data_IF_582288822779
#
_entry.id   IF_582288822779
#
_cell.length_a   1.000
_cell.length_b   1.000
_cell.length_c   1.000
_cell.angle_alpha   90.00
_cell.angle_beta   90.00
_cell.angle_gamma   90.00
#
_symmetry.space_group_name_H-M   'P 1'
#
loop_
_entity.id
_entity.type
_entity.pdbx_description
1 polymer ?
#
# COMPACT_ATOMS: atom_id res chain seq x y z
N UNK A 1 15.09 -23.14 -3.18
CA UNK A 1 15.04 -22.60 -3.66
C UNK A 1 13.93 -22.15 -4.02
N UNK A 2 13.00 -21.89 -3.39
CA UNK A 2 12.29 -21.19 -4.42
C UNK A 2 11.97 -19.73 -3.69
N UNK A 3 12.27 -18.95 -2.85
CA UNK A 3 12.27 -18.22 -2.10
C UNK A 3 13.46 -17.10 -3.14
N UNK A 4 14.60 -17.91 -3.15
CA UNK A 4 15.49 -17.37 -3.77
C UNK A 4 15.35 -17.03 -5.43
N UNK A 5 14.49 -17.75 -5.95
CA UNK A 5 14.01 -17.96 -7.07
C UNK A 5 13.11 -16.44 -7.15
N UNK A 6 12.06 -16.11 -6.03
CA UNK A 6 11.20 -14.77 -5.80
C UNK A 6 12.28 -13.23 -5.64
N UNK A 7 13.31 -13.58 -5.17
CA UNK A 7 14.47 -12.23 -5.27
C UNK A 7 14.31 -12.23 -6.99
N UNK A 8 14.58 -13.02 -7.50
CA UNK A 8 15.09 -12.69 -9.08
C UNK A 8 14.03 -12.29 -9.85
N UNK A 9 12.52 -12.23 -9.61
CA UNK A 9 11.78 -11.54 -10.44
C UNK A 9 11.76 -10.18 -9.99
N UNK A 10 11.88 -9.28 -10.81
CA UNK A 10 12.00 -8.07 -10.41
C UNK A 10 10.63 -7.29 -10.28
N UNK A 11 10.56 -6.32 -9.52
CA UNK A 11 9.52 -6.57 -8.97
C UNK A 11 8.45 -5.77 -9.34
N UNK A 12 8.77 -4.76 -10.52
CA UNK A 12 7.97 -4.28 -11.33
C UNK A 12 7.20 -5.27 -12.56
N UNK A 13 7.69 -6.84 -12.69
CA UNK A 13 7.12 -7.74 -13.16
C UNK A 13 5.98 -8.34 -12.17
N UNK A 14 6.13 -8.06 -10.54
CA UNK A 14 5.08 -8.70 -10.35
C UNK A 14 4.15 -7.71 -9.56
N UNK A 15 4.13 -6.52 -9.79
CA UNK A 15 3.10 -5.66 -9.57
C UNK A 15 3.56 -4.38 -10.09
N UNK A 16 2.68 -3.15 -10.51
CA UNK A 16 2.49 -2.49 -10.63
C UNK A 16 2.43 -1.01 -9.73
N UNK A 17 3.10 0.28 -9.73
CA UNK A 17 3.22 0.72 -8.40
C UNK A 17 2.18 1.84 -8.95
N UNK A 18 0.75 2.36 -8.57
CA UNK A 18 0.11 3.22 -9.23
C UNK A 18 0.47 4.48 -8.48
N UNK A 19 -0.02 5.50 -9.28
CA UNK A 19 0.27 6.95 -8.63
C UNK A 19 -1.08 7.44 -7.82
N UNK A 20 -1.14 8.31 -6.82
CA UNK A 20 -2.01 8.74 -6.00
C UNK A 20 -2.56 9.81 -7.04
N UNK A 21 -2.03 10.70 -7.83
CA UNK A 21 -2.30 11.72 -8.86
C UNK A 21 -2.46 12.77 -7.86
N UNK A 22 -1.75 12.80 -6.56
CA UNK A 22 -1.30 13.69 -6.03
C UNK A 22 -1.96 14.41 -4.49
N UNK A 23 -3.06 13.22 -4.61
CA UNK A 23 -3.86 12.77 -3.43
C UNK A 23 -3.99 12.54 -2.41
N UNK A 24 -2.80 13.13 -1.65
CA UNK A 24 -2.62 12.77 -0.08
C UNK A 24 -3.08 13.22 0.84
N UNK A 25 -3.74 12.52 1.41
CA UNK A 25 -4.45 13.48 3.21
C UNK A 25 -3.22 13.53 4.04
N UNK A 26 -2.73 15.31 4.58
CA UNK A 26 -1.74 15.12 5.81
C UNK A 26 -2.54 14.48 7.09
N UNK A 27 -1.73 14.15 7.60
CA UNK A 27 -2.21 13.97 8.90
C UNK A 27 -2.99 14.56 9.52
N UNK A 28 -2.57 16.17 9.90
CA UNK A 28 -3.28 16.84 10.53
C UNK A 28 -4.74 17.04 9.69
N UNK A 29 -5.21 16.71 8.75
CA UNK A 29 -6.51 16.77 8.29
C UNK A 29 -7.28 15.27 8.34
N UNK A 30 -6.88 14.85 9.29
CA UNK A 30 -7.71 13.28 9.57
C UNK A 30 -8.95 13.35 10.23
N UNK A 31 -10.27 13.66 9.92
CA UNK A 31 -11.13 13.34 10.54
C UNK A 31 -11.47 11.94 11.78
N UNK A 32 -11.94 12.43 13.06
CA UNK A 32 -12.27 10.98 13.89
C UNK A 32 -13.22 10.16 13.14
N UNK A 33 -14.20 10.65 12.50
CA UNK A 33 -15.66 10.09 11.63
C UNK A 33 -15.88 10.81 10.48
N UNK A 34 -15.96 9.84 9.11
CA UNK A 34 -15.60 10.60 7.96
C UNK A 34 -16.45 9.22 7.03
N UNK A 35 -16.84 10.05 5.55
CA UNK A 35 -17.33 8.98 4.80
C UNK A 35 -16.03 7.98 4.10
N UNK A 36 -14.87 8.34 3.99
CA UNK A 36 -14.16 7.57 3.51
C UNK A 36 -12.83 7.56 4.53
N UNK A 37 -12.46 6.24 4.35
CA UNK A 37 -10.90 6.16 5.16
C UNK A 37 -10.03 6.48 4.89
N UNK A 38 -9.40 6.95 5.41
CA UNK A 38 -7.70 6.81 4.69
C UNK A 38 -6.58 6.26 5.20
N UNK A 39 -6.46 5.39 4.71
CA UNK A 39 -5.00 4.31 4.61
C UNK A 39 -3.69 5.02 4.47
N UNK A 40 -3.16 4.80 5.59
CA UNK A 40 -1.65 5.10 5.63
C UNK A 40 -0.86 3.86 5.99
N UNK A 41 0.64 4.40 6.65
CA UNK A 41 1.42 3.34 6.92
C UNK A 41 1.39 3.28 8.06
N UNK A 42 0.51 3.65 9.12
CA UNK A 42 0.43 3.59 10.77
C UNK A 42 0.12 1.88 10.84
N UNK A 43 -0.15 1.58 11.86
CA UNK A 43 -0.01 0.30 12.81
C UNK A 43 -1.59 0.23 12.43
N UNK A 44 -2.82 1.03 12.27
CA UNK A 44 -3.81 0.68 12.16
C UNK A 44 -4.28 0.79 11.02
N UNK A 45 -5.15 -0.35 10.77
CA UNK A 45 -5.65 -0.63 9.25
C UNK A 45 -5.97 0.63 8.72
N UNK A 46 -6.69 1.73 9.48
CA UNK A 46 -7.30 2.85 9.18
C UNK A 46 -6.81 4.15 9.83
N UNK A 47 -5.94 5.23 9.82
CA UNK A 47 -5.63 5.81 9.81
C UNK A 47 -6.75 7.03 10.57
N UNK A 48 -7.54 7.60 9.38
CA UNK A 48 -8.75 8.30 10.22
C UNK A 48 -9.66 8.30 8.76
N UNK A 49 -10.35 9.59 8.89
CA UNK A 49 -11.16 9.70 7.82
C UNK A 49 -11.24 11.12 7.09
N UNK A 50 -11.78 10.88 5.98
CA UNK A 50 -11.82 12.56 5.14
C UNK A 50 -13.99 12.52 4.59
N UNK A 51 -13.83 13.26 4.25
CA UNK A 51 -15.64 13.97 3.57
C UNK A 51 -15.50 14.15 2.33
N UNK A 52 -13.91 14.56 1.90
CA UNK A 52 -13.79 14.95 -0.03
C UNK A 52 -14.18 13.74 -0.63
N UNK A 53 -14.73 13.28 -1.51
CA UNK A 53 -14.76 12.26 -1.97
C UNK A 53 -13.89 12.67 -3.44
N UNK A 54 -13.62 14.04 -3.70
CA UNK A 54 -12.40 13.75 -4.97
C UNK A 54 -11.45 13.21 -4.33
N UNK A 55 -10.65 13.93 -2.87
CA UNK A 55 -9.89 12.89 -2.37
C UNK A 55 -9.32 11.34 -2.69
N UNK A 56 -10.49 10.79 -2.78
CA UNK A 56 -10.56 9.16 -2.74
C UNK A 56 -9.54 8.76 -4.08
N UNK A 57 -8.60 7.54 -3.71
CA UNK A 57 -7.90 6.76 -4.88
C UNK A 57 -9.23 6.12 -5.97
N UNK A 58 -8.48 7.21 -6.90
CA UNK A 58 -9.61 6.48 -8.37
C UNK A 58 -8.67 5.38 -9.14
N UNK A 59 -7.99 4.54 -8.75
CA UNK A 59 -7.42 2.89 -9.25
C UNK A 59 -8.20 2.04 -9.23
N UNK A 60 -7.71 1.52 -9.78
CA UNK A 60 -8.86 -0.14 -9.59
C UNK A 60 -8.75 -1.12 -8.37
N UNK A 61 -9.22 -1.23 -7.92
CA UNK A 61 -9.46 -2.44 -6.48
C UNK A 61 -9.52 -3.28 -6.63
N UNK A 62 -8.74 -4.35 -6.16
CA UNK A 62 -8.40 -4.27 -4.64
C UNK A 62 -6.49 -3.95 -5.21
N UNK A 63 -6.07 -3.65 -4.01
CA UNK A 63 -4.71 -2.83 -4.48
C UNK A 63 -3.78 -3.06 -2.61
N UNK A 64 -2.56 -3.22 -2.57
CA UNK A 64 -1.91 -3.08 -1.90
C UNK A 64 -1.08 -2.15 -0.84
N UNK A 65 -1.56 -1.24 0.17
CA UNK A 65 -0.57 -0.05 0.64
C UNK A 65 0.79 -0.96 0.74
N UNK A 66 1.84 -0.24 1.02
CA UNK A 66 3.29 -0.67 1.40
C UNK A 66 3.84 0.69 1.95
N UNK A 67 4.12 0.37 3.49
CA UNK A 67 4.62 2.02 3.88
C UNK A 67 6.10 1.98 4.37
N UNK A 68 6.88 2.26 3.12
CA UNK A 68 8.31 3.04 3.25
C UNK A 68 9.18 2.84 4.35
N UNK A 69 8.29 3.32 5.55
CA UNK A 69 9.23 3.42 6.74
C UNK A 69 8.60 2.71 8.05
N UNK A 70 7.61 2.02 7.99
CA UNK A 70 6.94 0.95 8.92
C UNK A 70 6.77 -0.38 8.31
N UNK A 71 7.30 -0.58 6.89
CA UNK A 71 6.87 -1.53 6.27
C UNK A 71 5.54 -2.54 6.66
N UNK A 72 4.63 -1.53 7.25
CA UNK A 72 3.58 -2.16 7.15
C UNK A 72 2.93 -2.38 5.66
N UNK A 73 1.69 -3.85 5.78
CA UNK A 73 1.51 -3.66 4.32
C UNK A 73 0.24 -4.40 4.39
N UNK A 74 -1.03 -3.50 3.76
CA UNK A 74 -2.84 -3.44 3.85
C UNK A 74 -2.96 -4.15 2.48
N UNK A 75 -3.99 -4.77 2.92
CA UNK A 75 -4.70 -5.29 1.45
C UNK A 75 -6.12 -4.71 1.59
N UNK A 76 -6.33 -3.92 0.58
CA UNK A 76 -7.21 -2.37 0.47
C UNK A 76 -8.36 -2.60 -0.58
N UNK A 77 -9.34 -3.70 -0.16
CA UNK A 77 -10.70 -3.54 -1.51
C UNK A 77 -11.94 -3.18 -0.85
N UNK A 78 -11.36 -1.76 -1.06
CA UNK A 78 -12.70 -0.63 -0.67
C UNK A 78 -12.36 0.17 -0.81
N UNK A 79 -13.17 1.63 -1.13
CA UNK A 79 -12.48 3.04 -1.39
C UNK A 79 -12.12 3.72 0.04
N UNK A 80 -10.85 4.59 -0.38
CA UNK A 80 -10.09 4.70 0.27
C UNK A 80 -9.76 6.26 0.17
N UNK A 81 -9.02 6.89 0.59
CA UNK A 81 -7.93 8.37 0.54
C UNK A 81 -6.86 7.61 0.90
N UNK A 82 -5.34 7.94 0.62
CA UNK A 82 -3.82 7.99 0.28
C UNK A 82 -3.65 9.05 1.56
N UNK A 83 -2.82 8.40 2.83
CA UNK A 83 -2.77 9.09 3.85
C UNK A 83 -1.18 9.29 4.17
N UNK A 84 -0.56 10.59 4.01
CA UNK A 84 0.63 10.39 4.45
C UNK A 84 1.94 10.77 3.31
N UNK A 85 3.02 10.50 3.49
CA UNK A 85 3.78 10.15 2.66
C UNK A 85 4.18 8.69 3.28
N UNK A 86 5.31 8.51 1.99
CA UNK A 86 6.23 6.69 1.85
C UNK A 86 5.09 5.93 1.96
N UNK A 87 3.74 5.90 1.31
CA UNK A 87 3.35 5.05 0.93
C UNK A 87 3.39 5.04 -0.66
N UNK A 88 2.92 3.65 -0.90
CA UNK A 88 3.54 2.85 -2.31
C UNK A 88 1.99 2.29 -2.40
N UNK A 89 1.50 2.42 -3.48
CA UNK A 89 0.03 1.36 -3.85
C UNK A 89 0.49 0.70 -5.08
N UNK A 90 0.76 -0.63 -4.52
CA UNK A 90 0.69 -1.81 -5.27
C UNK A 90 -0.42 -2.13 -5.76
N UNK A 91 -0.45 -2.92 -7.32
CA UNK A 91 -1.14 -3.23 -8.13
C UNK A 91 -0.53 -4.69 -8.57
N UNK A 92 -1.27 -5.86 -7.90
CA UNK A 92 -0.17 -7.48 -8.74
C UNK A 92 -0.63 -7.60 -10.29
N UNK A 93 0.25 -8.25 -10.63
CA UNK A 93 -0.05 -8.08 -12.46
C UNK A 93 -1.21 -8.77 -12.34
N UNK A 94 -1.66 -9.66 -13.33
CA UNK A 94 -3.03 -10.11 -13.28
C UNK A 94 -3.00 -11.50 -13.14
N UNK A 95 -1.31 -12.18 -13.37
CA UNK A 95 -1.05 -13.06 -12.92
C UNK A 95 -0.82 -13.69 -11.88
N UNK A 96 -1.54 -12.61 -11.03
CA UNK A 96 -1.11 -13.06 -8.78
C UNK A 96 -2.68 -12.46 -9.09
N UNK A 97 -2.74 -13.81 -8.01
CA UNK A 97 -4.01 -13.46 -7.14
C UNK A 97 -3.91 -11.80 -6.08
N UNK A 98 -4.25 -11.16 -5.75
CA UNK A 98 -4.07 -9.91 -5.06
C UNK A 98 -3.96 -10.60 -3.57
N UNK A 99 -4.67 -11.44 -3.48
CA UNK A 99 -5.12 -11.73 -1.82
C UNK A 99 -3.44 -12.51 -1.67
N UNK A 100 -2.96 -13.13 -2.47
CA UNK A 100 -2.23 -14.28 -2.69
C UNK A 100 -1.06 -13.59 -2.41
N UNK A 101 -0.47 -12.14 -3.41
CA UNK A 101 0.23 -11.61 -3.39
C UNK A 101 0.91 -10.72 -2.21
N UNK A 102 -0.41 -10.50 -1.21
CA UNK A 102 -0.37 -9.88 -0.25
C UNK A 102 0.14 -10.69 1.05
N UNK A 103 -0.36 -12.20 1.16
CA UNK A 103 0.32 -13.17 1.50
C UNK A 103 1.71 -13.47 1.33
N UNK A 104 1.85 -13.02 0.32
CA UNK A 104 3.74 -13.65 -0.41
C UNK A 104 4.63 -12.53 0.47
N UNK A 105 3.99 -11.05 -0.05
CA UNK A 105 4.94 -10.47 0.69
C UNK A 105 5.54 -10.19 2.16
N UNK A 106 4.27 -10.27 3.08
CA UNK A 106 4.43 -10.53 4.44
C UNK A 106 5.30 -11.85 4.49
N UNK A 107 5.25 -12.82 3.78
CA UNK A 107 5.87 -13.86 4.24
C UNK A 107 7.60 -13.31 3.92
N UNK A 108 7.73 -12.67 3.52
CA UNK A 108 9.34 -12.10 3.18
C UNK A 108 9.59 -11.67 4.00
N UNK A 109 10.60 -12.26 4.97
CA UNK A 109 11.02 -11.41 6.10
C UNK A 109 12.07 -10.57 5.49
N UNK A 110 11.86 -8.95 5.20
CA UNK A 110 12.60 -8.50 4.75
C UNK A 110 13.68 -7.52 5.81
N UNK A 111 14.86 -7.34 6.00
CA UNK A 111 15.18 -7.00 7.15
C UNK A 111 15.20 -5.30 7.09
N UNK A 112 14.54 -5.29 8.44
CA UNK A 112 14.60 -3.29 8.14
C UNK A 112 15.44 -2.55 7.73
N UNK A 113 16.65 -2.59 8.16
CA UNK A 113 18.13 -2.15 8.05
C UNK A 113 18.31 -2.36 5.85
N UNK A 114 18.44 -3.69 5.67
CA UNK A 114 18.82 -3.74 4.56
C UNK A 114 17.45 -3.04 3.80
N UNK A 115 16.62 -3.24 3.67
CA UNK A 115 14.84 -2.97 3.05
C UNK A 115 14.99 -1.62 2.84
N UNK A 116 15.73 -0.63 3.68
CA UNK A 116 15.85 0.23 3.57
C UNK A 116 16.86 1.11 2.93
N UNK A 117 17.61 0.81 2.75
CA UNK A 117 18.50 1.04 1.36
C UNK A 117 18.53 0.73 0.35
N UNK A 118 17.95 -0.56 -0.03
CA UNK A 118 18.21 -1.29 -1.45
C UNK A 118 16.59 -0.68 -1.98
N UNK A 119 15.87 0.55 -1.76
CA UNK A 119 14.47 1.00 -1.96
C UNK A 119 14.77 2.37 -1.66
#
# INVERSE_FOLDING_TARGET
MKVDRWKYIPFSNAAKVLSDAGKRIKQRNYLQEGKIPVIDQGQDFIGGYIDDETMSFKGDLPVIIFGDHTRNIKYVNRRFAVGAEGIKILKPESCYEPKFFYYMLHSLEIPSRGYSRHF
#
